data_IF_132667826795
#
_entry.id   IF_132667826795
#
_cell.length_a   1.000
_cell.length_b   1.000
_cell.length_c   1.000
_cell.angle_alpha   90.00
_cell.angle_beta   90.00
_cell.angle_gamma   90.00
#
_symmetry.space_group_name_H-M   'P 1'
#
loop_
_entity.id
_entity.type
_entity.pdbx_description
1 polymer ?
#
# COMPACT_ATOMS: atom_id res chain seq x y z
N UNK A 1 6.27 -12.25 7.12
CA UNK A 1 6.31 -13.64 7.01
C UNK A 1 5.09 -14.52 7.70
N UNK A 2 5.13 -14.17 9.24
CA UNK A 2 4.16 -15.37 9.80
C UNK A 2 2.61 -15.09 9.68
N UNK A 3 1.73 -13.90 9.62
CA UNK A 3 0.87 -13.43 8.96
C UNK A 3 0.30 -14.20 7.82
N UNK A 4 1.69 -14.14 7.00
CA UNK A 4 1.00 -14.77 5.55
C UNK A 4 0.88 -16.34 5.62
N UNK A 5 2.07 -16.93 6.13
CA UNK A 5 1.82 -18.38 6.67
C UNK A 5 0.44 -18.61 7.44
N UNK A 6 -0.01 -18.21 8.13
CA UNK A 6 -0.96 -18.40 9.26
C UNK A 6 -2.65 -18.04 7.91
N UNK A 7 -2.25 -16.88 7.22
CA UNK A 7 -3.59 -16.69 6.85
C UNK A 7 -3.15 -17.50 5.37
N UNK A 8 -2.48 -18.36 5.09
CA UNK A 8 -2.33 -19.42 3.96
C UNK A 8 -2.95 -20.92 4.82
N UNK A 9 -2.44 -21.17 5.77
CA UNK A 9 -2.86 -22.24 6.62
C UNK A 9 -4.31 -22.23 6.90
N UNK A 10 -4.72 -20.99 7.36
CA UNK A 10 -6.27 -21.00 7.39
C UNK A 10 -7.36 -20.67 6.28
N UNK A 11 -6.63 -20.27 5.22
CA UNK A 11 -7.34 -20.57 3.66
C UNK A 11 -6.81 -21.66 3.11
N UNK A 12 -6.12 -22.94 3.55
CA UNK A 12 -6.19 -23.84 3.12
C UNK A 12 -6.30 -25.07 4.31
N UNK A 13 -7.39 -24.74 5.33
CA UNK A 13 -7.37 -25.63 6.29
C UNK A 13 -8.66 -26.35 6.15
N UNK A 14 -8.53 -27.60 5.61
CA UNK A 14 -9.46 -28.56 5.02
C UNK A 14 -10.74 -28.62 6.10
N UNK A 15 -10.75 -28.57 7.47
CA UNK A 15 -11.84 -28.89 8.48
C UNK A 15 -12.19 -27.37 8.59
N UNK A 16 -12.29 -26.31 8.20
CA UNK A 16 -12.85 -25.29 8.39
C UNK A 16 -13.58 -25.14 7.38
N UNK A 17 -12.56 -25.59 5.80
CA UNK A 17 -13.12 -25.65 4.58
C UNK A 17 -14.83 -26.15 4.55
N UNK A 18 -14.69 -27.47 5.41
CA UNK A 18 -15.73 -28.62 4.68
C UNK A 18 -17.06 -27.96 5.98
N UNK A 19 -16.46 -27.31 7.31
CA UNK A 19 -17.77 -26.97 7.90
C UNK A 19 -18.14 -25.62 7.11
N UNK A 20 -17.90 -24.92 6.70
CA UNK A 20 -18.62 -23.81 5.32
C UNK A 20 -19.22 -24.49 4.74
N UNK A 21 -18.70 -25.62 3.81
CA UNK A 21 -19.15 -26.44 2.93
C UNK A 21 -20.69 -26.82 3.35
N UNK A 22 -20.53 -27.28 4.48
CA UNK A 22 -21.71 -28.06 5.37
C UNK A 22 -22.77 -27.17 5.91
N UNK A 23 -22.29 -25.86 5.83
CA UNK A 23 -23.41 -25.05 5.99
C UNK A 23 -24.07 -24.45 5.06
N UNK A 24 -23.22 -24.17 4.06
CA UNK A 24 -23.54 -23.93 2.62
C UNK A 24 -24.76 -25.33 1.58
N UNK A 25 -24.43 -26.17 2.03
CA UNK A 25 -25.28 -26.91 1.38
C UNK A 25 -26.31 -27.71 2.20
N UNK A 26 -26.34 -27.27 3.46
CA UNK A 26 -27.35 -27.70 4.50
C UNK A 26 -28.80 -27.01 4.84
N UNK A 27 -30.02 -27.90 4.99
CA UNK A 27 -31.64 -26.87 5.33
C UNK A 27 -30.99 -25.55 5.82
N UNK A 28 -30.34 -25.17 6.51
CA UNK A 28 -30.16 -24.58 7.41
C UNK A 28 -29.66 -22.87 6.85
N UNK A 29 -28.84 -23.35 5.40
CA UNK A 29 -28.43 -22.10 4.81
C UNK A 29 -29.74 -21.17 3.79
N UNK A 30 -30.85 -22.14 3.97
CA UNK A 30 -32.13 -21.58 3.07
C UNK A 30 -32.77 -20.55 4.76
N UNK A 31 -32.58 -20.60 5.45
CA UNK A 31 -32.95 -19.55 6.69
C UNK A 31 -32.06 -18.44 7.12
N UNK A 32 -30.77 -18.58 6.42
CA UNK A 32 -30.24 -17.34 6.77
C UNK A 32 -30.61 -16.43 5.96
N UNK A 33 -29.82 -15.00 6.65
CA UNK A 33 -30.41 -14.24 5.76
C UNK A 33 -29.23 -13.05 4.69
N UNK A 34 -29.68 -12.37 4.13
CA UNK A 34 -28.86 -12.31 2.87
C UNK A 34 -26.96 -11.85 3.68
N UNK A 35 -27.20 -11.07 4.24
CA UNK A 35 -25.56 -10.82 5.07
C UNK A 35 -25.07 -12.11 5.14
N UNK A 36 -25.74 -12.95 6.25
CA UNK A 36 -25.00 -14.27 6.57
C UNK A 36 -24.86 -15.53 5.26
N UNK A 37 -25.74 -15.17 4.58
CA UNK A 37 -25.36 -16.26 3.31
C UNK A 37 -24.50 -15.69 2.21
N UNK A 38 -23.96 -14.43 2.37
CA UNK A 38 -23.14 -13.61 1.53
C UNK A 38 -21.65 -13.56 2.24
N UNK A 39 -21.64 -13.96 3.55
CA UNK A 39 -20.36 -14.40 4.30
C UNK A 39 -19.86 -15.52 4.03
N UNK A 40 -20.77 -16.79 4.23
CA UNK A 40 -20.69 -18.03 3.95
C UNK A 40 -19.66 -18.03 2.65
N UNK A 41 -20.30 -17.72 1.70
CA UNK A 41 -20.03 -17.58 0.15
C UNK A 41 -19.09 -16.92 -0.05
N UNK A 42 -18.27 -15.79 0.34
CA UNK A 42 -17.30 -14.83 0.34
C UNK A 42 -16.65 -16.36 1.26
N UNK A 43 -16.68 -16.43 2.22
CA UNK A 43 -15.62 -17.53 2.95
C UNK A 43 -15.44 -18.13 1.77
N UNK A 44 -16.21 -19.32 1.53
CA UNK A 44 -15.81 -20.46 0.57
C UNK A 44 -15.07 -19.96 -0.45
N UNK A 45 -15.59 -19.18 -1.46
CA UNK A 45 -14.74 -18.60 -2.73
C UNK A 45 -13.06 -18.03 -1.94
N UNK A 46 -13.54 -17.76 -0.49
CA UNK A 46 -11.59 -17.28 -0.32
C UNK A 46 -10.76 -18.37 -0.06
N UNK A 47 -11.41 -19.55 0.54
CA UNK A 47 -10.79 -20.84 0.62
C UNK A 47 -10.37 -21.18 -0.83
N UNK A 48 -11.16 -21.46 -1.68
CA UNK A 48 -10.85 -21.94 -3.24
C UNK A 48 -9.48 -20.82 -3.97
N UNK A 49 -9.74 -19.29 -3.48
CA UNK A 49 -8.39 -18.36 -4.21
C UNK A 49 -7.25 -18.82 -3.00
N UNK A 50 -7.34 -19.50 -1.85
CA UNK A 50 -6.65 -19.72 -1.61
C UNK A 50 -5.51 -21.07 -1.63
N UNK A 51 -6.28 -21.69 -3.07
CA UNK A 51 -6.24 -23.55 -3.22
C UNK A 51 -5.96 -24.48 -2.38
N UNK A 52 -7.10 -24.34 -1.77
CA UNK A 52 -7.85 -25.59 -0.78
C UNK A 52 -8.09 -26.91 -1.76
N UNK A 53 -8.35 -26.42 -3.27
CA UNK A 53 -8.80 -27.56 -4.07
C UNK A 53 -7.22 -27.95 -4.67
N UNK A 54 -6.21 -27.60 -4.79
CA UNK A 54 -5.10 -27.95 -4.99
C UNK A 54 -4.46 -29.45 -4.77
N UNK A 55 -3.80 -30.26 -5.41
CA UNK A 55 -3.22 -31.60 -4.53
C UNK A 55 -2.11 -30.43 -3.78
N UNK A 56 -1.47 -31.44 -2.56
CA UNK A 56 -1.05 -31.29 -1.44
C UNK A 56 0.45 -30.28 -1.98
N UNK A 57 1.29 -31.02 -3.21
CA UNK A 57 2.14 -30.35 -3.34
C UNK A 57 1.82 -28.67 -4.41
N UNK A 58 1.17 -28.93 -4.72
CA UNK A 58 0.51 -27.14 -5.43
C UNK A 58 0.22 -26.65 -4.09
N UNK A 59 -0.61 -27.40 -2.87
CA UNK A 59 -0.80 -25.98 -1.88
C UNK A 59 0.14 -25.47 -1.29
N UNK A 60 1.37 -26.18 -1.19
CA UNK A 60 2.60 -26.10 -0.47
C UNK A 60 3.39 -24.93 -1.33
N UNK A 61 3.25 -25.15 -2.86
CA UNK A 61 4.15 -24.18 -3.67
C UNK A 61 2.98 -23.04 -3.31
N UNK A 62 2.06 -22.91 -3.67
CA UNK A 62 1.51 -21.77 -3.03
C UNK A 62 1.57 -20.52 -2.32
N UNK A 63 1.37 -21.22 -0.66
CA UNK A 63 2.28 -20.76 0.21
C UNK A 63 3.38 -19.87 0.36
N UNK A 64 4.78 -20.81 -0.49
CA UNK A 64 5.81 -20.27 -1.07
C UNK A 64 5.21 -19.16 -1.57
N UNK A 65 4.25 -18.85 -2.63
CA UNK A 65 4.16 -17.69 -3.23
C UNK A 65 3.93 -17.20 -2.98
N UNK A 66 2.88 -17.01 -1.85
CA UNK A 66 1.93 -15.79 -0.88
C UNK A 66 3.31 -15.46 -0.25
N UNK A 67 3.60 -16.09 0.27
CA UNK A 67 4.91 -15.92 1.48
C UNK A 67 6.08 -15.03 0.76
N UNK A 68 6.27 -15.44 -0.33
CA UNK A 68 7.28 -14.37 -1.11
C UNK A 68 6.50 -13.04 -1.33
N UNK A 69 5.40 -13.19 -1.99
CA UNK A 69 4.91 -12.00 -2.78
C UNK A 69 4.64 -10.77 -1.76
N UNK A 70 4.13 -11.52 -0.27
CA UNK A 70 4.16 -10.82 0.87
C UNK A 70 5.52 -9.87 1.29
N UNK A 71 6.80 -10.78 1.23
CA UNK A 71 7.92 -10.01 1.45
C UNK A 71 8.47 -8.78 0.35
N UNK A 72 8.00 -9.12 -1.00
CA UNK A 72 8.42 -8.11 -1.83
C UNK A 72 7.51 -6.91 -1.92
N UNK A 73 6.13 -7.68 -1.57
CA UNK A 73 5.32 -5.82 -1.52
C UNK A 73 5.43 -5.18 -0.22
N UNK A 74 6.41 -5.72 0.95
CA UNK A 74 6.85 -4.98 2.15
C UNK A 74 8.07 -4.31 1.33
N UNK A 75 9.24 -5.05 0.64
CA UNK A 75 10.08 -4.44 0.46
C UNK A 75 10.12 -3.56 -0.54
N UNK A 76 9.51 -3.56 -1.66
CA UNK A 76 8.53 -2.43 -2.40
C UNK A 76 8.66 -1.61 -2.05
N UNK A 77 7.29 -1.31 -0.57
CA UNK A 77 6.55 -0.16 0.04
C UNK A 77 7.42 0.48 1.03
N UNK A 78 8.83 -0.64 1.42
CA UNK A 78 10.17 0.51 2.25
C UNK A 78 10.74 1.64 1.03
N UNK A 79 11.11 0.78 -0.02
CA UNK A 79 11.61 1.49 -0.80
C UNK A 79 10.99 2.24 -1.67
N UNK A 80 9.73 2.62 -2.09
CA UNK A 80 9.07 3.47 -2.21
C UNK A 80 8.92 4.47 -1.19
N UNK A 81 8.97 4.29 0.01
CA UNK A 81 9.22 5.41 1.16
C UNK A 81 10.53 5.98 1.31
N UNK A 82 11.44 5.36 1.38
CA UNK A 82 12.98 5.23 1.44
C UNK A 82 13.30 6.55 0.74
N UNK A 83 12.86 5.94 -0.98
CA UNK A 83 13.56 7.18 -1.76
C UNK A 83 12.36 8.42 -2.09
N UNK A 84 11.30 8.14 -1.51
CA UNK A 84 10.54 9.58 -1.03
C UNK A 84 10.97 10.75 0.00
N UNK A 85 11.20 9.86 1.05
CA UNK A 85 11.67 10.81 2.07
C UNK A 85 13.31 11.07 1.89
N UNK A 86 14.14 10.44 1.02
CA UNK A 86 15.63 10.38 0.61
C UNK A 86 16.30 11.13 -0.07
N UNK A 87 14.97 11.58 -0.63
CA UNK A 87 15.32 12.82 -1.96
C UNK A 87 14.72 14.76 -1.22
N UNK A 88 15.99 15.33 -0.88
CA UNK A 88 15.37 16.79 -0.75
C UNK A 88 16.07 18.18 -1.41
N UNK A 89 15.32 18.75 -1.62
CA UNK A 89 16.11 20.15 -2.24
C UNK A 89 16.35 21.55 -1.82
N UNK A 90 17.14 22.06 -0.65
CA UNK A 90 16.79 23.05 0.16
C UNK A 90 17.43 24.23 -0.83
N UNK A 91 16.18 25.23 -0.77
CA UNK A 91 16.76 26.77 -1.70
C UNK A 91 16.77 27.60 -0.53
N UNK A 92 17.23 28.12 -0.96
CA UNK A 92 17.75 29.76 -0.07
C UNK A 92 17.19 30.79 -0.74
N UNK A 93 17.57 31.02 -1.99
CA UNK A 93 16.89 32.29 -2.94
C UNK A 93 15.62 32.33 -2.81
N UNK A 94 14.30 32.88 -2.55
CA UNK A 94 13.09 32.46 -2.56
C UNK A 94 12.63 33.29 -4.25
N UNK A 95 13.81 33.55 -4.88
CA UNK A 95 12.92 34.35 -6.36
C UNK A 95 13.43 32.85 -7.14
N UNK A 96 13.86 31.65 -6.45
CA UNK A 96 13.59 30.59 -7.41
C UNK A 96 12.44 29.68 -7.22
N UNK A 97 12.18 30.28 -6.71
CA UNK A 97 10.50 30.01 -5.97
C UNK A 97 9.13 30.72 -6.14
N UNK A 98 9.36 32.07 -7.75
CA UNK A 98 8.43 32.60 -8.25
C UNK A 98 7.56 31.80 -8.98
N UNK A 99 6.11 32.24 -8.33
CA UNK A 99 4.52 31.47 -8.86
C UNK A 99 4.29 30.49 -8.14
N UNK A 100 5.00 30.46 -6.82
CA UNK A 100 4.48 29.15 -5.55
C UNK A 100 3.45 30.23 -4.74
N UNK A 101 2.18 29.15 -4.67
CA UNK A 101 1.42 29.62 -3.94
C UNK A 101 2.18 29.89 -1.91
N UNK A 102 1.55 30.79 -1.30
CA UNK A 102 2.27 31.46 0.11
C UNK A 102 1.83 30.04 0.28
N UNK A 103 1.10 29.18 0.68
CA UNK A 103 1.00 28.08 1.38
C UNK A 103 1.99 26.98 1.26
N UNK A 104 2.09 26.74 0.02
CA UNK A 104 3.18 25.58 -0.27
C UNK A 104 4.77 26.10 0.10
N UNK A 105 4.56 27.80 -0.04
CA UNK A 105 6.29 28.46 0.34
C UNK A 105 6.11 28.28 2.05
N UNK A 106 5.22 28.05 2.79
CA UNK A 106 4.71 28.71 4.30
C UNK A 106 5.21 27.11 4.32
N UNK A 107 4.99 25.61 3.93
CA UNK A 107 4.94 24.57 4.18
C UNK A 107 6.79 23.79 3.87
N UNK A 108 6.82 24.83 3.16
CA UNK A 108 8.62 24.14 2.82
C UNK A 108 9.21 24.93 3.63
N UNK A 109 9.42 26.18 3.97
CA UNK A 109 9.72 26.56 5.41
C UNK A 109 9.53 26.11 6.80
N UNK A 110 8.34 25.68 6.98
CA UNK A 110 8.58 24.86 7.93
C UNK A 110 9.04 23.64 8.24
N UNK A 111 9.29 22.51 6.88
CA UNK A 111 9.99 21.71 6.72
C UNK A 111 11.33 21.85 7.15
N UNK A 112 12.07 22.87 6.38
CA UNK A 112 13.38 23.39 6.60
C UNK A 112 13.63 23.64 7.94
N UNK A 113 12.90 24.39 8.76
CA UNK A 113 12.81 24.25 10.05
C UNK A 113 12.97 23.34 10.95
N UNK A 114 12.15 22.75 10.57
CA UNK A 114 12.16 21.47 11.83
C UNK A 114 13.23 20.07 11.34
N UNK A 115 13.65 20.64 10.29
CA UNK A 115 15.57 20.19 10.03
C UNK A 115 16.66 21.39 10.34
N UNK A 116 16.35 22.08 11.45
CA UNK A 116 17.47 23.21 11.45
C UNK A 116 17.73 23.73 10.36
N UNK A 117 17.57 24.13 9.28
CA UNK A 117 17.85 24.31 8.00
C UNK A 117 17.08 25.44 7.58
N UNK A 118 18.07 26.45 7.02
CA UNK A 118 17.64 28.05 6.58
C UNK A 118 17.04 27.73 5.18
N UNK A 119 15.84 28.36 5.25
CA UNK A 119 15.51 28.53 3.45
C UNK A 119 14.46 27.44 3.60
N UNK A 120 13.91 27.18 2.27
CA UNK A 120 12.95 26.28 1.94
C UNK A 120 13.09 24.78 1.44
N UNK A 121 12.48 24.02 2.19
CA UNK A 121 13.29 22.29 2.24
C UNK A 121 11.62 21.98 1.03
N UNK A 122 11.92 21.39 0.04
CA UNK A 122 11.01 20.62 -0.70
C UNK A 122 11.45 19.35 -0.74
N UNK A 123 10.69 18.39 -0.77
CA UNK A 123 10.61 16.98 -1.01
C UNK A 123 9.33 16.48 -2.17
N UNK A 124 10.06 15.17 -2.63
CA UNK A 124 9.18 14.26 -2.90
C UNK A 124 7.60 13.92 -2.67
N UNK A 125 7.03 14.21 -1.30
CA UNK A 125 6.10 13.92 -1.47
C UNK A 125 5.14 15.00 -2.02
N UNK A 126 3.51 14.42 -2.19
CA UNK A 126 2.98 14.81 -2.89
C UNK A 126 2.32 16.13 -2.54
N UNK A 127 2.76 17.00 -1.27
CA UNK A 127 1.50 18.43 -0.84
C UNK A 127 2.99 19.37 -1.01
N UNK A 128 4.35 19.10 -1.33
CA UNK A 128 5.78 19.60 -1.87
C UNK A 128 6.00 19.91 -3.20
N UNK A 129 6.02 18.29 -3.63
CA UNK A 129 6.02 17.96 -5.07
C UNK A 129 4.77 18.79 -6.22
N UNK A 130 3.18 18.64 -6.10
CA UNK A 130 2.53 18.83 -6.91
C UNK A 130 2.48 20.74 -7.03
N UNK A 131 2.50 21.27 -6.03
CA UNK A 131 2.41 22.99 -5.84
C UNK A 131 3.85 23.14 -7.01
N UNK A 132 5.27 22.52 -6.72
CA UNK A 132 6.61 23.23 -7.56
C UNK A 132 6.03 23.00 -9.06
N UNK A 133 5.82 21.25 -9.74
CA UNK A 133 5.19 21.17 -11.12
C UNK A 133 4.31 21.86 -11.49
N UNK A 134 3.33 22.71 -10.66
CA UNK A 134 2.09 23.06 -11.08
C UNK A 134 1.80 24.55 -11.09
N UNK A 135 3.02 25.44 -10.15
CA UNK A 135 2.84 26.74 -10.10
C UNK A 135 4.29 27.36 -10.45
N UNK A 136 5.32 26.76 -9.99
CA UNK A 136 6.54 27.24 -9.79
C UNK A 136 6.75 27.55 -11.12
N UNK A 137 7.51 28.96 -11.62
CA UNK A 137 7.75 29.16 -13.17
C UNK A 137 9.70 28.80 -13.22
N UNK A 138 10.16 28.17 -12.43
CA UNK A 138 11.94 28.28 -12.48
C UNK A 138 11.93 26.62 -13.36
N UNK A 139 11.77 26.45 -14.77
CA UNK A 139 11.72 25.36 -15.05
C UNK A 139 12.74 24.65 -14.73
N UNK A 140 14.01 24.77 -14.53
CA UNK A 140 15.11 24.16 -13.96
C UNK A 140 14.91 23.42 -12.87
N UNK A 141 14.36 23.59 -11.85
CA UNK A 141 13.92 23.19 -10.77
C UNK A 141 12.68 22.37 -10.79
N UNK A 142 11.35 23.07 -11.68
CA UNK A 142 10.28 21.69 -12.38
C UNK A 142 11.03 20.48 -12.83
N UNK A 143 12.37 20.72 -13.78
CA UNK A 143 12.98 19.83 -13.98
C UNK A 143 13.90 18.62 -13.15
N UNK A 144 14.46 19.48 -12.40
CA UNK A 144 14.91 18.44 -11.12
C UNK A 144 14.07 17.94 -10.74
N UNK A 145 12.86 18.08 -10.01
CA UNK A 145 11.80 17.75 -9.16
C UNK A 145 11.21 16.37 -10.15
N UNK A 146 11.25 16.66 -11.44
CA UNK A 146 10.41 15.55 -11.92
C UNK A 146 11.02 14.26 -12.75
N UNK A 147 12.57 14.43 -12.48
CA UNK A 147 14.04 13.00 -12.85
C UNK A 147 14.01 12.33 -11.91
#
# INVERSE_FOLDING_TARGET
PLLSEYSTWVGQHEGLYKAYRDLRDGDHYATLNTAQKKAVDNALRDFELSGIGLPKEKQQRYGEIATRLSELGNQYSNNVLDATMGWTKLVTDEAELAGMPESALAAAKAQAEAKELEGYLLTLDIPSYLPVMTYCDNQALREEMYR
#
